data_IF_494311074600
#
_entry.id   IF_494311074600
#
_cell.length_a   1.000
_cell.length_b   1.000
_cell.length_c   1.000
_cell.angle_alpha   90.00
_cell.angle_beta   90.00
_cell.angle_gamma   90.00
#
_symmetry.space_group_name_H-M   'P 1'
#
loop_
_entity.id
_entity.type
_entity.pdbx_description
1 polymer ?
#
# COMPACT_ATOMS: atom_id res chain seq x y z
N UNK A 1 26.62 -25.28 -4.60
CA UNK A 1 26.06 -24.04 -4.46
C UNK A 1 25.34 -23.18 -5.87
N UNK A 2 26.10 -22.89 -6.77
CA UNK A 2 25.64 -22.33 -8.09
C UNK A 2 24.14 -22.42 -8.70
N UNK A 3 23.89 -23.64 -8.99
CA UNK A 3 22.67 -24.21 -9.24
C UNK A 3 20.81 -23.61 -8.44
N UNK A 4 21.34 -22.94 -7.27
CA UNK A 4 20.21 -22.77 -6.57
C UNK A 4 20.11 -20.66 -7.13
N UNK A 5 20.85 -20.24 -7.57
CA UNK A 5 21.14 -18.97 -8.49
C UNK A 5 20.18 -18.35 -9.34
N UNK A 6 19.90 -20.15 -9.99
CA UNK A 6 18.91 -20.75 -11.58
C UNK A 6 18.18 -20.93 -11.56
N UNK A 7 16.33 -20.24 -11.82
CA UNK A 7 15.62 -21.07 -11.81
C UNK A 7 15.49 -21.63 -13.07
N UNK A 8 14.37 -22.76 -13.68
CA UNK A 8 14.09 -23.30 -14.73
C UNK A 8 13.87 -21.95 -16.13
N UNK A 9 14.99 -22.62 -17.58
CA UNK A 9 14.47 -21.57 -18.44
C UNK A 9 13.14 -20.92 -18.26
N UNK A 10 11.97 -21.94 -18.46
CA UNK A 10 10.73 -21.74 -18.70
C UNK A 10 10.70 -20.69 -17.33
N UNK A 11 10.64 -20.97 -15.92
CA UNK A 11 10.43 -20.21 -15.18
C UNK A 11 10.45 -19.19 -14.87
N UNK A 12 12.27 -18.58 -15.78
CA UNK A 12 12.27 -17.20 -15.58
C UNK A 12 11.87 -16.95 -16.72
N UNK A 13 11.66 -17.03 -17.70
CA UNK A 13 10.58 -16.87 -18.89
C UNK A 13 8.94 -16.46 -18.09
N UNK A 14 8.76 -17.03 -18.00
CA UNK A 14 7.05 -17.11 -17.15
C UNK A 14 7.13 -15.88 -16.05
N UNK A 15 8.36 -15.73 -15.46
CA UNK A 15 8.40 -14.70 -14.55
C UNK A 15 8.78 -13.34 -15.05
N UNK A 16 9.22 -13.06 -15.71
CA UNK A 16 9.41 -11.75 -16.56
C UNK A 16 8.15 -11.47 -17.08
N UNK A 17 7.75 -12.21 -17.65
CA UNK A 17 6.37 -11.96 -18.82
C UNK A 17 5.18 -11.85 -18.03
N UNK A 18 4.92 -12.64 -17.03
CA UNK A 18 3.83 -11.88 -15.89
C UNK A 18 4.40 -10.68 -15.03
N UNK A 19 5.84 -10.25 -15.06
CA UNK A 19 5.65 -8.82 -14.53
C UNK A 19 5.79 -7.76 -15.37
N UNK A 20 6.21 -8.34 -16.75
CA UNK A 20 5.79 -7.26 -17.87
C UNK A 20 4.75 -7.18 -18.23
N UNK A 21 3.71 -8.28 -18.22
CA UNK A 21 2.30 -8.09 -18.23
C UNK A 21 1.98 -7.11 -17.26
N UNK A 22 1.94 -6.93 -15.85
CA UNK A 22 1.43 -5.99 -14.99
C UNK A 22 1.63 -4.56 -15.33
N UNK A 23 2.87 -5.25 -15.66
CA UNK A 23 3.38 -2.97 -16.07
C UNK A 23 2.63 -3.04 -17.30
N UNK A 24 2.65 -3.44 -18.45
CA UNK A 24 1.67 -3.31 -19.62
C UNK A 24 0.25 -3.03 -19.64
N UNK A 25 -0.20 -3.88 -18.33
CA UNK A 25 -1.67 -3.51 -18.05
C UNK A 25 -1.95 -2.31 -17.31
N UNK A 26 -0.98 -1.51 -15.98
CA UNK A 26 -0.75 -0.32 -15.70
C UNK A 26 -1.15 0.50 -16.63
N UNK A 27 -0.27 0.02 -17.75
CA UNK A 27 0.17 1.24 -18.87
C UNK A 27 -1.42 1.80 -19.14
N UNK A 28 -1.71 0.50 -20.38
CA UNK A 28 -3.07 0.08 -20.74
C UNK A 28 -4.45 0.62 -19.69
N UNK A 29 -4.25 -0.12 -18.73
CA UNK A 29 -5.75 0.97 -17.75
C UNK A 29 -5.48 2.27 -17.62
N UNK A 30 -4.38 2.83 -17.37
CA UNK A 30 -4.08 4.53 -17.12
C UNK A 30 -4.76 5.36 -18.26
N UNK A 31 -4.18 4.48 -19.63
CA UNK A 31 -4.86 5.43 -21.11
C UNK A 31 -5.63 4.87 -21.62
N UNK A 32 -6.57 3.67 -21.26
CA UNK A 32 -7.83 3.39 -21.88
C UNK A 32 -8.70 3.49 -21.03
N UNK A 33 -9.02 3.16 -19.70
CA UNK A 33 -9.98 3.62 -18.58
C UNK A 33 -9.61 4.32 -17.56
N UNK A 34 -8.68 5.72 -17.52
CA UNK A 34 -8.09 6.38 -16.43
C UNK A 34 -9.30 5.99 -15.17
N UNK A 35 -10.30 6.17 -14.76
CA UNK A 35 -11.31 5.73 -13.86
C UNK A 35 -11.06 4.04 -13.09
N UNK A 36 -11.12 3.16 -14.04
CA UNK A 36 -10.78 1.66 -13.51
C UNK A 36 -9.19 2.17 -12.84
N UNK A 37 -8.23 2.93 -13.79
CA UNK A 37 -7.45 3.21 -12.97
C UNK A 37 -7.26 3.35 -11.44
N UNK A 38 -7.93 4.65 -11.76
CA UNK A 38 -7.68 5.29 -10.28
C UNK A 38 -8.37 4.59 -9.42
N UNK A 39 -9.67 3.48 -9.49
CA UNK A 39 -9.82 2.70 -8.54
C UNK A 39 -9.23 1.27 -8.44
N UNK A 40 -8.36 1.18 -8.79
CA UNK A 40 -7.26 0.34 -8.49
C UNK A 40 -6.42 0.53 -7.93
N UNK A 41 -5.87 1.83 -7.82
CA UNK A 41 -4.59 2.10 -7.17
C UNK A 41 -5.12 3.09 -6.08
N UNK A 42 -5.99 2.58 -5.51
CA UNK A 42 -7.01 3.07 -3.89
C UNK A 42 -6.19 2.31 -3.17
N UNK A 43 -6.53 2.98 -1.75
CA UNK A 43 -6.58 2.70 -0.37
C UNK A 43 -7.59 1.53 -0.21
N UNK A 44 -7.43 -0.11 0.56
CA UNK A 44 -8.05 -0.92 0.37
C UNK A 44 -8.59 -1.48 -0.77
N UNK A 45 -8.36 -1.53 -1.83
CA UNK A 45 -8.54 -1.95 -3.05
C UNK A 45 -7.45 -2.89 -3.89
N UNK A 46 -7.88 -3.31 -5.29
CA UNK A 46 -7.27 -4.66 -5.52
C UNK A 46 -5.39 -4.58 -5.64
N UNK A 47 -5.36 -3.37 -6.08
CA UNK A 47 -3.86 -3.66 -6.30
C UNK A 47 -3.02 -3.99 -4.66
N UNK A 48 -3.37 -2.73 -3.55
CA UNK A 48 -3.30 -2.95 -1.86
C UNK A 48 -3.30 -4.01 -1.38
N UNK A 49 -4.36 -4.86 -1.85
CA UNK A 49 -4.94 -6.49 -1.07
C UNK A 49 -3.79 -7.45 -2.03
N UNK A 50 -4.14 -7.01 -3.27
CA UNK A 50 -2.73 -8.15 -4.16
C UNK A 50 -1.12 -7.73 -3.19
N UNK A 51 -0.53 -6.12 -2.92
CA UNK A 51 0.25 -6.37 -2.64
C UNK A 51 0.74 -7.31 -1.29
N UNK A 52 -0.55 -6.77 -0.29
CA UNK A 52 -0.85 -7.45 0.92
C UNK A 52 -0.27 -9.12 0.89
N UNK A 53 -0.94 -9.69 0.22
CA UNK A 53 -1.30 -11.19 0.04
C UNK A 53 0.00 -11.62 -0.97
N UNK A 54 0.55 -11.05 -1.93
CA UNK A 54 2.17 -11.35 -2.50
C UNK A 54 3.03 -11.27 -1.41
N UNK A 55 3.29 -10.15 -0.61
CA UNK A 55 4.16 -10.10 0.84
C UNK A 55 3.24 -11.51 1.51
N UNK A 56 2.46 -11.72 2.24
CA UNK A 56 1.75 -12.39 3.21
C UNK A 56 2.84 -13.53 2.52
N UNK A 57 2.21 -14.31 1.18
CA UNK A 57 2.47 -15.41 0.56
C UNK A 57 4.61 -15.76 0.46
N UNK A 58 4.85 -14.30 0.39
CA UNK A 58 6.65 -14.40 0.69
C UNK A 58 7.00 -14.96 1.91
N UNK A 59 6.58 -14.15 2.77
CA UNK A 59 6.39 -14.31 4.07
C UNK A 59 6.48 -15.70 4.33
N UNK A 60 5.20 -16.60 4.02
CA UNK A 60 4.85 -17.93 4.45
C UNK A 60 5.71 -19.27 4.06
N UNK A 61 6.37 -18.55 2.58
CA UNK A 61 6.96 -19.18 1.85
C UNK A 61 8.65 -19.31 2.21
N UNK A 62 8.71 -17.73 2.57
CA UNK A 62 9.85 -18.11 3.65
C UNK A 62 10.74 -18.47 5.13
N UNK A 63 9.27 -18.60 5.51
CA UNK A 63 9.18 -19.37 6.57
C UNK A 63 9.04 -20.89 6.42
N UNK A 64 8.86 -21.72 5.50
CA UNK A 64 8.49 -22.78 4.96
C UNK A 64 9.98 -23.45 5.10
N UNK A 65 10.77 -22.35 4.33
CA UNK A 65 12.16 -22.42 3.22
C UNK A 65 13.20 -21.86 5.09
N UNK A 66 12.85 -21.77 5.60
CA UNK A 66 13.25 -21.66 6.87
C UNK A 66 13.59 -22.97 7.59
N UNK A 67 12.65 -23.47 7.55
CA UNK A 67 11.94 -24.23 8.32
C UNK A 67 13.02 -25.75 7.59
N UNK A 68 12.81 -25.83 6.34
CA UNK A 68 13.35 -27.01 5.67
C UNK A 68 14.96 -26.66 5.88
N UNK A 69 15.28 -25.38 5.76
CA UNK A 69 17.26 -25.40 6.11
C UNK A 69 17.37 -25.56 6.94
N UNK A 70 16.23 -25.80 8.32
CA UNK A 70 17.26 -25.97 9.69
C UNK A 70 16.50 -27.67 10.34
N UNK A 71 16.40 -27.85 9.30
CA UNK A 71 16.14 -29.33 9.25
C UNK A 71 17.17 -30.38 8.74
N UNK A 72 17.48 -29.88 7.13
CA UNK A 72 18.64 -30.02 6.16
C UNK A 72 20.37 -29.75 6.84
N UNK A 73 20.15 -28.30 7.58
CA UNK A 73 21.29 -28.28 8.06
C UNK A 73 21.47 -27.89 9.48
N UNK A 74 20.75 -28.50 10.33
CA UNK A 74 20.97 -28.69 11.55
C UNK A 74 21.25 -27.26 12.64
N UNK A 75 20.93 -26.20 11.97
CA UNK A 75 21.51 -24.39 12.22
C UNK A 75 20.75 -23.12 11.76
N UNK A 76 20.90 -21.98 11.98
CA UNK A 76 19.90 -21.01 12.23
C UNK A 76 19.95 -20.40 10.90
N UNK A 77 18.40 -20.21 10.15
CA UNK A 77 18.08 -20.01 9.00
C UNK A 77 18.13 -18.74 8.70
N UNK A 78 18.82 -17.73 9.43
CA UNK A 78 18.19 -16.59 9.79
C UNK A 78 18.09 -15.45 8.89
N UNK A 79 18.58 -15.69 7.55
CA UNK A 79 18.62 -14.68 6.59
C UNK A 79 16.85 -14.69 6.00
N UNK A 80 16.67 -16.27 5.54
CA UNK A 80 15.14 -17.01 5.23
C UNK A 80 13.98 -16.14 6.69
N UNK A 81 14.54 -16.58 7.91
CA UNK A 81 14.03 -15.55 8.77
C UNK A 81 14.01 -14.69 8.85
N UNK A 82 14.85 -13.39 7.97
CA UNK A 82 14.58 -11.72 7.82
C UNK A 82 14.11 -11.71 6.99
N UNK A 83 13.92 -12.34 5.81
CA UNK A 83 12.97 -11.98 4.57
C UNK A 83 11.59 -12.43 5.19
N UNK A 84 11.49 -13.79 5.77
CA UNK A 84 10.27 -13.48 6.69
C UNK A 84 9.45 -12.57 7.10
N UNK A 85 9.79 -12.51 8.34
CA UNK A 85 9.64 -10.84 9.54
C UNK A 85 9.37 -9.73 8.43
N UNK A 86 10.78 -9.06 7.33
CA UNK A 86 10.56 -8.29 6.63
C UNK A 86 9.04 -8.33 5.68
N UNK A 87 8.65 -9.59 4.80
CA UNK A 87 7.64 -9.42 4.24
C UNK A 87 5.94 -9.39 5.06
N UNK A 88 6.93 -10.06 6.36
CA UNK A 88 5.26 -9.89 6.95
C UNK A 88 5.16 -8.19 7.41
N UNK A 89 6.19 -7.68 8.08
CA UNK A 89 6.57 -6.59 8.13
C UNK A 89 5.49 -5.12 7.33
N UNK A 90 5.98 -5.56 6.03
CA UNK A 90 5.58 -4.80 4.60
C UNK A 90 4.02 -5.32 4.67
N UNK A 91 3.45 -5.98 4.72
CA UNK A 91 2.39 -6.87 4.90
C UNK A 91 1.37 -5.86 5.66
N UNK A 92 1.64 -6.00 6.55
CA UNK A 92 1.37 -4.96 7.78
C UNK A 92 1.22 -3.77 7.70
N UNK A 93 2.24 -3.07 7.31
CA UNK A 93 2.40 -1.78 6.76
C UNK A 93 2.01 -1.35 5.58
N UNK A 94 1.18 -2.02 4.52
CA UNK A 94 0.26 -2.18 3.57
C UNK A 94 -0.97 -1.63 4.22
N UNK A 95 -1.48 -2.44 4.84
CA UNK A 95 -2.80 -2.34 5.30
C UNK A 95 -3.55 -1.66 6.96
N UNK A 96 -1.86 -0.62 7.22
CA UNK A 96 -2.40 0.13 8.05
C UNK A 96 -2.10 -0.37 9.32
N UNK A 97 -1.53 -1.93 9.58
CA UNK A 97 -1.49 -2.85 10.87
C UNK A 97 -3.26 -3.35 10.59
N UNK A 98 -4.10 -3.45 9.93
CA UNK A 98 -5.38 -3.25 9.72
C UNK A 98 -6.34 -2.80 10.63
N UNK A 99 -5.72 -1.19 11.15
CA UNK A 99 -6.75 0.25 11.67
C UNK A 99 -8.06 0.10 10.43
N UNK A 100 -8.31 -0.08 9.25
CA UNK A 100 -9.17 -0.36 9.04
C UNK A 100 -10.37 -0.94 8.56
N UNK A 101 -9.70 -2.71 8.78
CA UNK A 101 -10.53 -3.74 8.79
C UNK A 101 -11.56 -3.78 10.33
N UNK A 102 -10.64 -3.34 11.01
CA UNK A 102 -10.74 -3.36 12.80
C UNK A 102 -11.37 -1.73 12.60
N UNK A 103 -11.34 -0.93 12.64
CA UNK A 103 -11.75 0.86 12.51
C UNK A 103 -10.94 0.71 13.69
N UNK A 104 -9.91 0.79 14.35
CA UNK A 104 -10.08 0.83 15.44
C UNK A 104 -8.84 2.52 15.58
N UNK A 105 -8.65 3.40 16.42
CA UNK A 105 -7.99 4.41 16.24
C UNK A 105 -6.51 4.42 16.79
N UNK A 106 -5.70 5.30 15.44
CA UNK A 106 -4.48 5.31 15.36
C UNK A 106 -4.18 6.11 17.14
N UNK A 107 -3.06 5.87 17.66
CA UNK A 107 -2.36 6.53 18.55
C UNK A 107 -2.14 7.97 18.00
N UNK A 108 -2.39 8.90 19.00
CA UNK A 108 -2.08 10.89 19.00
C UNK A 108 -0.89 10.64 18.54
N UNK A 109 0.04 9.83 18.43
CA UNK A 109 1.36 10.67 17.42
C UNK A 109 1.15 10.38 16.15
N UNK A 110 0.59 9.21 15.51
CA UNK A 110 0.23 8.81 14.60
C UNK A 110 -0.85 9.71 13.90
N UNK A 111 -1.68 10.38 15.07
CA UNK A 111 -2.79 11.29 14.38
C UNK A 111 -2.24 12.48 13.98
N UNK A 112 -0.96 12.85 14.57
CA UNK A 112 -0.46 14.36 14.24
C UNK A 112 0.82 14.05 13.51
N UNK A 113 1.29 13.56 13.52
CA UNK A 113 2.72 13.12 12.83
C UNK A 113 2.55 12.17 11.37
N UNK A 114 1.55 11.30 11.38
CA UNK A 114 1.47 10.72 10.23
C UNK A 114 0.80 11.29 8.81
N UNK A 115 1.06 11.70 8.03
CA UNK A 115 0.34 12.79 7.23
C UNK A 115 -0.99 11.72 6.09
N UNK A 116 -0.97 10.87 6.70
CA UNK A 116 -2.01 10.37 6.45
C UNK A 116 -2.96 9.78 7.57
N UNK A 117 -2.59 9.92 9.02
CA UNK A 117 -3.23 9.82 10.32
C UNK A 117 -4.38 8.35 10.51
N UNK A 118 -3.87 6.87 10.23
CA UNK A 118 -2.44 6.72 9.15
C UNK A 118 -1.90 5.84 10.63
N UNK A 119 -2.26 4.66 11.06
CA UNK A 119 -1.62 3.87 11.78
C UNK A 119 -0.30 2.84 10.94
N UNK A 120 0.49 3.34 9.99
CA UNK A 120 1.60 2.41 9.83
C UNK A 120 3.13 3.52 10.05
N UNK A 121 4.22 3.03 10.02
CA UNK A 121 5.26 3.90 9.98
C UNK A 121 5.63 4.40 8.91
N UNK A 122 5.59 3.65 7.27
CA UNK A 122 5.89 4.57 6.11
C UNK A 122 5.51 5.97 5.61
N UNK A 123 4.62 5.94 6.18
CA UNK A 123 3.92 7.86 5.87
C UNK A 123 4.16 8.41 7.15
N UNK A 124 4.83 7.94 8.17
CA UNK A 124 5.62 9.14 9.36
C UNK A 124 7.27 9.47 8.94
N UNK A 125 8.25 8.31 8.06
CA UNK A 125 9.40 8.52 7.42
C UNK A 125 9.13 9.80 6.03
N UNK A 126 9.96 10.55 6.50
CA UNK A 126 10.42 11.45 5.35
C UNK A 126 10.37 10.95 3.78
N UNK A 127 9.50 11.42 2.91
CA UNK A 127 9.73 11.00 1.89
C UNK A 127 10.51 10.32 1.02
N UNK A 128 11.79 11.32 1.37
CA UNK A 128 13.12 10.80 0.57
C UNK A 128 13.71 10.09 1.26
N UNK A 129 13.60 9.57 2.50
CA UNK A 129 14.26 8.38 3.52
C UNK A 129 13.45 7.10 2.99
N UNK A 130 12.06 7.31 2.69
CA UNK A 130 11.14 6.26 2.12
C UNK A 130 11.85 5.84 0.79
N UNK A 131 11.99 6.49 0.02
CA UNK A 131 12.36 6.59 -1.81
C UNK A 131 13.69 6.23 -1.57
N UNK A 132 14.61 6.47 -0.83
CA UNK A 132 16.12 5.35 -0.30
C UNK A 132 16.15 4.47 -0.05
N UNK A 133 15.25 3.71 0.69
CA UNK A 133 14.70 3.03 1.52
C UNK A 133 14.32 1.53 0.41
N UNK A 134 13.63 1.96 -0.39
CA UNK A 134 12.91 1.41 -1.55
C UNK A 134 13.64 0.86 -2.41
N UNK A 135 14.50 1.87 -2.71
CA UNK A 135 15.37 1.84 -4.02
C UNK A 135 16.78 0.94 -3.22
N UNK A 136 16.81 0.93 -2.30
CA UNK A 136 17.96 0.56 -1.52
C UNK A 136 17.46 -1.34 -1.31
N UNK A 137 16.20 -1.44 -1.06
CA UNK A 137 15.80 -2.51 -1.23
C UNK A 137 15.82 -3.47 -2.68
N UNK A 138 15.52 -2.87 -3.21
CA UNK A 138 14.84 -3.05 -5.35
C UNK A 138 16.78 -3.58 -5.96
N UNK A 139 17.26 -2.32 -4.95
CA UNK A 139 18.78 -2.90 -6.08
C UNK A 139 20.08 -3.49 -5.10
N UNK A 140 19.83 -3.51 -3.65
CA UNK A 140 20.03 -4.06 -3.11
C UNK A 140 20.33 -5.87 -2.31
N UNK A 141 19.08 -5.82 -2.49
CA UNK A 141 18.54 -7.46 -2.55
C UNK A 141 18.25 -7.96 -3.73
N UNK A 142 17.83 -7.03 -4.96
CA UNK A 142 17.00 -7.49 -6.23
C UNK A 142 18.01 -7.46 -7.17
N UNK A 143 19.56 -6.97 -7.35
CA UNK A 143 20.32 -6.65 -8.46
C UNK A 143 21.77 -6.68 -7.75
N UNK A 144 22.19 -6.28 -6.56
CA UNK A 144 23.72 -6.65 -6.34
C UNK A 144 23.46 -7.57 -5.61
N UNK A 145 23.26 -7.78 -4.72
CA UNK A 145 22.82 -9.04 -4.00
C UNK A 145 23.50 -10.46 -5.01
N UNK A 146 22.30 -10.72 -5.94
CA UNK A 146 22.86 -11.99 -6.78
C UNK A 146 24.14 -11.92 -7.44
N UNK A 147 24.35 -10.94 -8.08
CA UNK A 147 25.63 -9.95 -8.27
C UNK A 147 27.12 -10.47 -7.64
N UNK A 148 26.63 -10.59 -7.02
CA UNK A 148 27.66 -10.51 -5.66
C UNK A 148 27.73 -12.02 -5.21
N UNK A 149 26.79 -12.59 -5.46
CA UNK A 149 26.99 -14.19 -5.57
C UNK A 149 27.76 -14.85 -6.42
N UNK A 150 28.43 -14.49 -7.75
CA UNK A 150 28.82 -14.80 -8.66
C UNK A 150 30.43 -14.99 -8.47
N UNK A 151 30.79 -13.47 -7.74
CA UNK A 151 32.46 -12.83 -7.32
C UNK A 151 32.85 -14.37 -6.83
N UNK A 152 34.35 -14.53 -7.43
CA UNK A 152 34.84 -15.43 -6.82
C UNK A 152 35.06 -15.77 -4.71
N UNK A 153 35.17 -14.73 -4.74
CA UNK A 153 35.79 -14.73 -3.18
C UNK A 153 34.60 -14.29 -2.15
N UNK A 154 33.38 -13.87 -3.16
CA UNK A 154 32.36 -12.95 -2.49
C UNK A 154 31.65 -14.34 -2.01
N UNK A 155 30.73 -14.55 -3.09
CA UNK A 155 30.28 -16.02 -3.01
C UNK A 155 30.02 -17.03 -2.21
N UNK A 156 31.30 -17.66 -1.97
CA UNK A 156 31.38 -18.59 -0.79
C UNK A 156 31.32 -17.93 0.60
N UNK A 157 31.75 -16.75 0.56
CA UNK A 157 31.83 -15.86 1.88
C UNK A 157 30.01 -16.10 2.09
N UNK A 158 29.23 -15.29 1.67
CA UNK A 158 27.63 -15.34 1.67
C UNK A 158 27.03 -16.86 1.39
N UNK A 159 27.57 -17.65 0.95
CA UNK A 159 27.18 -18.95 0.75
C UNK A 159 27.27 -19.55 2.15
N UNK A 160 28.77 -19.28 3.04
CA UNK A 160 29.26 -19.88 4.65
C UNK A 160 28.26 -19.19 4.99
N UNK A 161 28.05 -17.40 4.97
CA UNK A 161 26.68 -16.61 5.64
C UNK A 161 25.58 -17.11 5.30
N UNK A 162 25.31 -18.21 4.77
CA UNK A 162 23.74 -18.43 4.25
C UNK A 162 23.02 -17.04 4.03
N UNK A 163 23.82 -16.33 3.25
CA UNK A 163 22.63 -15.85 2.51
C UNK A 163 21.89 -15.86 1.15
N UNK A 164 20.63 -15.72 1.21
CA UNK A 164 20.13 -16.22 0.32
C UNK A 164 19.67 -15.38 -0.56
N UNK A 165 20.16 -15.28 -1.59
CA UNK A 165 20.43 -14.31 -3.26
C UNK A 165 19.08 -14.65 -3.80
N UNK A 166 18.08 -13.69 -4.32
CA UNK A 166 17.13 -14.22 -5.38
C UNK A 166 17.68 -14.46 -6.46
N UNK A 167 17.19 -15.31 -7.29
CA UNK A 167 17.56 -15.95 -8.62
C UNK A 167 18.27 -14.50 -9.83
N UNK A 168 19.49 -14.96 -10.23
CA UNK A 168 19.67 -14.01 -11.28
C UNK A 168 18.50 -13.46 -12.42
N UNK A 169 17.71 -14.41 -12.95
CA UNK A 169 16.84 -14.16 -13.83
C UNK A 169 15.69 -12.99 -13.41
N UNK A 170 15.60 -12.85 -12.45
CA UNK A 170 14.90 -11.51 -11.40
C UNK A 170 15.39 -10.45 -11.74
N UNK A 171 16.70 -10.43 -12.22
CA UNK A 171 17.43 -8.82 -11.80
C UNK A 171 16.50 -8.20 -12.88
N UNK A 172 16.44 -8.33 -14.41
CA UNK A 172 15.00 -7.67 -15.26
C UNK A 172 14.13 -7.16 -14.18
N UNK A 173 13.40 -7.75 -13.71
CA UNK A 173 12.16 -7.37 -12.61
C UNK A 173 12.16 -6.39 -12.00
N UNK A 174 13.76 -6.39 -11.01
CA UNK A 174 14.21 -4.99 -10.10
C UNK A 174 14.50 -4.29 -11.02
N UNK A 175 15.36 -4.11 -11.89
CA UNK A 175 15.45 -3.13 -13.07
C UNK A 175 14.39 -2.53 -13.30
N UNK A 176 13.01 -3.10 -14.13
CA UNK A 176 12.21 -2.84 -14.17
C UNK A 176 10.97 -1.77 -13.13
N UNK A 177 11.42 -2.46 -11.82
CA UNK A 177 10.52 -1.82 -10.93
C UNK A 177 11.68 -0.43 -10.30
N UNK A 178 12.88 -0.44 -10.15
CA UNK A 178 13.77 0.24 -9.91
C UNK A 178 13.56 1.84 -11.38
N UNK A 179 13.39 1.39 -12.35
CA UNK A 179 12.74 2.49 -13.47
C UNK A 179 11.83 2.94 -13.59
N UNK A 180 10.78 2.07 -13.24
CA UNK A 180 9.35 2.71 -12.59
C UNK A 180 9.32 3.73 -11.69
N UNK A 181 9.63 3.13 -10.27
CA UNK A 181 10.05 4.22 -9.02
C UNK A 181 10.62 5.25 -9.39
N UNK A 182 11.79 5.10 -10.06
CA UNK A 182 12.84 6.42 -10.75
C UNK A 182 12.29 7.50 -11.52
N UNK A 183 11.30 7.11 -12.50
CA UNK A 183 10.75 7.83 -13.35
C UNK A 183 9.59 8.78 -12.96
N UNK A 184 8.85 7.13 -12.55
CA UNK A 184 7.61 7.58 -11.74
C UNK A 184 6.43 8.05 -13.14
N UNK A 185 6.27 7.17 -14.13
CA UNK A 185 5.82 7.89 -15.03
C UNK A 185 3.72 7.95 -15.04
N UNK A 186 3.31 7.25 -13.80
CA UNK A 186 2.32 7.16 -13.64
C UNK A 186 1.51 7.82 -12.81
N UNK A 187 0.44 8.43 -12.30
CA UNK A 187 0.26 8.44 -10.95
C UNK A 187 0.26 7.67 -10.10
N UNK A 188 0.50 7.25 -8.58
CA UNK A 188 0.42 6.10 -8.25
C UNK A 188 1.09 4.75 -8.45
N UNK A 189 2.56 5.71 -9.40
CA UNK A 189 3.24 4.69 -9.55
C UNK A 189 3.84 3.34 -8.50
N UNK A 190 3.97 3.70 -7.22
CA UNK A 190 4.68 3.32 -5.91
C UNK A 190 3.75 1.84 -5.60
N UNK A 191 2.09 2.09 -6.16
CA UNK A 191 1.87 0.88 -5.68
C UNK A 191 1.97 -0.05 -6.62
N UNK A 192 2.05 -0.07 -7.82
CA UNK A 192 2.31 -0.88 -8.74
C UNK A 192 3.81 -1.48 -8.70
N UNK A 193 5.03 -0.90 -8.05
CA UNK A 193 6.48 -1.06 -7.82
C UNK A 193 6.17 -1.83 -6.44
N UNK A 194 5.38 -1.58 -5.55
CA UNK A 194 5.45 -1.98 -4.51
C UNK A 194 4.57 -3.88 -4.86
N UNK A 195 3.71 -3.92 -5.54
CA UNK A 195 3.19 -5.39 -5.98
C UNK A 195 4.23 -6.02 -6.59
N UNK A 196 5.18 -5.62 -7.79
CA UNK A 196 6.61 -5.61 -8.21
C UNK A 196 6.87 -6.31 -7.51
N UNK A 197 7.64 -5.58 -6.17
CA UNK A 197 8.10 -5.98 -5.52
C UNK A 197 7.81 -7.08 -4.70
N UNK A 198 6.39 -7.39 -4.08
CA UNK A 198 5.92 -8.46 -3.34
C UNK A 198 6.07 -9.55 -4.24
N UNK A 199 5.76 -9.85 -5.63
CA UNK A 199 6.42 -10.61 -6.48
C UNK A 199 7.35 -10.95 -6.62
N UNK A 200 8.47 -10.25 -6.59
CA UNK A 200 9.77 -9.90 -6.35
C UNK A 200 10.69 -10.74 -5.26
N UNK A 201 9.64 -11.36 -4.25
CA UNK A 201 10.06 -12.00 -2.79
C UNK A 201 9.43 -13.10 -2.99
N UNK A 202 8.24 -13.18 -3.66
CA UNK A 202 7.39 -14.46 -3.89
C UNK A 202 8.09 -15.58 -4.27
N UNK A 203 8.59 -14.92 -5.24
CA UNK A 203 9.19 -16.02 -6.44
C UNK A 203 10.61 -16.43 -5.96
N UNK A 204 11.75 -16.02 -4.76
CA UNK A 204 12.46 -16.53 -4.39
C UNK A 204 12.71 -16.97 -3.23
N UNK A 205 11.48 -16.88 -2.64
CA UNK A 205 10.77 -17.52 -1.40
C UNK A 205 10.46 -19.56 -2.12
N UNK A 206 9.67 -19.09 -3.24
CA UNK A 206 9.11 -20.10 -4.09
C UNK A 206 9.94 -20.80 -4.26
N UNK A 207 10.92 -20.29 -5.20
CA UNK A 207 12.43 -21.81 -5.25
C UNK A 207 13.29 -21.97 -3.93
N UNK A 208 13.57 -20.93 -2.99
CA UNK A 208 14.14 -21.73 -1.56
C UNK A 208 13.20 -22.97 -1.09
N UNK A 209 12.02 -22.95 -1.07
CA UNK A 209 10.78 -24.02 -0.67
C UNK A 209 11.42 -25.72 -1.70
N UNK A 210 11.73 -25.25 -2.96
CA UNK A 210 11.78 -26.19 -3.82
C UNK A 210 13.67 -26.59 -3.68
N UNK A 211 14.35 -25.80 -3.51
CA UNK A 211 15.53 -26.08 -3.47
C UNK A 211 16.05 -26.99 -2.09
N UNK A 212 15.24 -26.88 -0.76
CA UNK A 212 15.25 -27.18 0.25
C UNK A 212 14.71 -28.73 0.07
N UNK A 213 13.23 -28.98 -0.24
CA UNK A 213 13.09 -30.30 -0.47
C UNK A 213 13.68 -31.19 -1.10
N UNK A 214 14.15 -30.34 -2.32
CA UNK A 214 15.00 -31.92 -3.44
C UNK A 214 16.34 -31.91 -2.55
N UNK A 215 16.90 -31.35 -1.84
CA UNK A 215 18.27 -31.78 -1.47
C UNK A 215 17.92 -32.53 -0.20
N UNK A 216 16.70 -32.65 0.52
CA UNK A 216 16.34 -33.50 1.42
C UNK A 216 15.51 -34.88 0.85
N UNK A 217 15.52 -35.19 -0.19
CA UNK A 217 14.37 -36.55 -0.51
C UNK A 217 15.32 -37.26 -1.91
N UNK A 218 16.62 -36.36 -1.68
CA UNK A 218 17.34 -37.65 -2.89
C UNK A 218 17.28 -38.11 -3.87
N UNK A 219 18.12 -37.29 -4.82
CA UNK A 219 18.39 -37.48 -6.54
C UNK A 219 18.53 -36.43 -7.72
N UNK A 220 16.79 -35.45 -7.37
CA UNK A 220 16.73 -34.86 -8.86
C UNK A 220 16.72 -32.81 -7.79
N UNK A 221 17.57 -32.35 -8.99
CA UNK A 221 17.04 -31.25 -8.70
C UNK A 221 16.17 -30.23 -9.26
N UNK A 222 14.93 -30.73 -8.49
CA UNK A 222 13.95 -30.30 -9.06
C UNK A 222 13.26 -29.17 -8.85
N UNK A 223 13.76 -27.85 -9.92
CA UNK A 223 13.52 -26.57 -9.77
C UNK A 223 11.86 -26.35 -9.97
N UNK A 224 11.57 -25.45 -9.52
CA UNK A 224 9.81 -25.51 -9.22
C UNK A 224 9.05 -25.22 -10.91
N UNK A 225 8.11 -25.99 -11.32
CA UNK A 225 7.74 -25.48 -12.87
C UNK A 225 6.85 -25.05 -12.90
N UNK A 226 7.17 -24.48 -14.47
CA UNK A 226 6.95 -22.74 -14.67
C UNK A 226 5.52 -22.42 -14.31
N UNK A 227 4.40 -23.98 -14.41
CA UNK A 227 3.32 -23.43 -13.73
C UNK A 227 3.03 -22.84 -12.52
N UNK A 228 3.67 -23.36 -11.61
CA UNK A 228 3.45 -22.93 -10.28
C UNK A 228 4.07 -21.46 -10.35
N UNK A 229 4.77 -20.64 -10.62
CA UNK A 229 4.80 -18.85 -10.82
C UNK A 229 3.46 -18.52 -11.01
N UNK A 230 2.91 -19.15 -12.42
CA UNK A 230 1.22 -18.41 -13.16
C UNK A 230 0.29 -18.95 -11.48
N UNK A 231 0.51 -19.69 -11.29
CA UNK A 231 -0.25 -20.49 -9.71
C UNK A 231 -0.30 -19.44 -9.11
N UNK A 232 1.05 -18.97 -8.14
CA UNK A 232 0.76 -17.91 -7.49
C UNK A 232 0.90 -16.33 -7.98
N UNK A 233 0.88 -16.31 -8.85
CA UNK A 233 0.80 -14.84 -9.41
C UNK A 233 -0.91 -14.85 -9.78
N UNK A 234 -1.50 -15.68 -9.68
CA UNK A 234 -3.15 -15.71 -9.79
C UNK A 234 -3.42 -15.76 -8.68
N UNK A 235 -3.11 -16.56 -7.81
CA UNK A 235 -3.63 -16.46 -6.30
C UNK A 235 -3.57 -15.64 -6.07
N UNK A 236 -2.59 -14.36 -5.75
CA UNK A 236 -1.98 -13.22 -5.56
C UNK A 236 -3.24 -12.21 -5.89
N UNK A 237 -3.75 -12.10 -7.26
CA UNK A 237 -4.70 -11.02 -7.98
C UNK A 237 -5.94 -12.02 -7.58
N UNK A 238 -6.10 -13.10 -7.27
CA UNK A 238 -7.63 -13.75 -6.98
C UNK A 238 -7.85 -13.32 -5.37
N UNK A 239 -6.75 -13.33 -4.67
CA UNK A 239 -7.28 -13.17 -3.06
C UNK A 239 -7.31 -11.56 -2.96
N UNK A 240 -6.31 -11.02 -3.78
CA UNK A 240 -6.69 -9.22 -3.77
C UNK A 240 -8.36 -8.85 -4.37
N UNK A 241 -8.65 -9.68 -5.43
CA UNK A 241 -9.78 -9.49 -5.78
C UNK A 241 -10.78 -9.55 -4.42
N UNK A 242 -10.68 -10.99 -4.34
CA UNK A 242 -12.08 -11.41 -3.02
C UNK A 242 -12.19 -10.83 -1.86
N UNK A 243 -10.36 -10.69 -1.49
CA UNK A 243 -10.61 -9.19 -0.23
C UNK A 243 -11.00 -8.05 -0.28
N UNK A 244 -10.56 -7.55 -1.36
CA UNK A 244 -11.49 -6.72 -1.97
C UNK A 244 -13.17 -6.13 -2.00
N UNK A 245 -13.59 -7.23 -2.76
CA UNK A 245 -15.13 -7.53 -2.54
C UNK A 245 -15.60 -8.26 -1.14
N UNK A 246 -14.92 -8.44 -0.40
CA UNK A 246 -15.18 -8.79 1.29
C UNK A 246 -15.03 -7.44 2.01
N UNK A 247 -14.15 -6.87 2.10
CA UNK A 247 -13.68 -5.44 2.87
C UNK A 247 -15.26 -4.08 2.42
N UNK A 248 -15.20 -4.00 1.17
CA UNK A 248 -16.51 -3.60 0.92
C UNK A 248 -17.56 -3.86 1.06
N UNK A 249 -18.10 -5.24 1.07
CA UNK A 249 -19.09 -5.72 1.65
C UNK A 249 -19.23 -6.21 3.46
N UNK A 250 -18.32 -5.76 4.01
CA UNK A 250 -18.00 -5.35 5.36
C UNK A 250 -18.28 -4.13 5.46
N UNK A 251 -17.70 -3.30 5.16
CA UNK A 251 -17.48 -1.80 5.52
C UNK A 251 -19.17 -0.86 5.63
N UNK A 252 -20.10 -1.55 4.67
CA UNK A 252 -21.44 -1.09 4.55
C UNK A 252 -22.78 -0.73 5.60
N UNK A 253 -22.69 -1.43 6.92
CA UNK A 253 -23.10 -1.90 7.85
C UNK A 253 -23.76 -0.68 9.19
N UNK A 254 -23.49 0.36 9.29
CA UNK A 254 -23.60 1.09 10.85
C UNK A 254 -24.28 2.46 10.33
N UNK A 255 -25.51 2.23 10.53
CA UNK A 255 -26.56 3.52 10.39
C UNK A 255 -26.24 4.22 11.01
N UNK A 256 -25.90 4.04 12.21
CA UNK A 256 -25.60 5.13 13.14
C UNK A 256 -24.41 5.80 13.00
N UNK A 257 -23.22 5.48 12.58
CA UNK A 257 -22.50 6.02 11.90
C UNK A 257 -22.67 7.08 10.78
N UNK A 258 -23.16 5.98 9.51
CA UNK A 258 -23.97 7.58 8.31
C UNK A 258 -24.66 8.74 9.40
N UNK A 259 -25.67 8.42 10.33
CA UNK A 259 -26.32 9.65 10.62
C UNK A 259 -25.39 10.90 11.62
N UNK A 260 -24.26 10.04 12.54
CA UNK A 260 -23.23 10.81 12.82
C UNK A 260 -22.65 11.54 12.16
N UNK A 261 -21.66 11.35 11.05
CA UNK A 261 -20.96 11.70 9.97
C UNK A 261 -22.41 12.72 9.22
N UNK A 262 -23.50 12.88 9.01
CA UNK A 262 -24.49 13.93 8.47
C UNK A 262 -24.54 15.09 9.59
N UNK A 263 -24.73 14.77 10.91
CA UNK A 263 -24.57 15.54 11.63
C UNK A 263 -23.07 16.38 11.91
N UNK A 264 -21.87 16.17 12.32
CA UNK A 264 -20.86 16.15 11.99
C UNK A 264 -20.35 17.07 11.04
N UNK A 265 -20.83 17.10 9.88
CA UNK A 265 -20.30 17.23 8.63
C UNK A 265 -21.06 18.95 8.70
N UNK A 266 -22.43 18.73 9.00
CA UNK A 266 -23.45 19.90 9.12
C UNK A 266 -22.74 20.80 10.37
N UNK A 267 -22.13 20.33 11.16
CA UNK A 267 -21.20 21.33 12.77
C UNK A 267 -20.36 21.68 11.78
N UNK A 268 -19.13 20.81 10.77
CA UNK A 268 -17.63 21.74 10.50
C UNK A 268 -18.36 22.57 9.26
N UNK A 269 -19.82 22.19 7.85
CA UNK A 269 -20.15 23.29 7.06
C UNK A 269 -20.51 24.56 7.96
N UNK A 270 -21.10 24.26 9.00
CA UNK A 270 -20.91 25.68 10.24
C UNK A 270 -19.66 26.73 9.90
N UNK A 271 -18.45 26.38 10.86
CA UNK A 271 -17.30 26.17 11.52
C UNK A 271 -16.84 26.77 9.89
N UNK A 272 -16.94 26.03 8.74
CA UNK A 272 -16.61 26.63 7.32
C UNK A 272 -17.03 27.94 6.85
N UNK A 273 -17.88 28.06 7.11
CA UNK A 273 -18.97 29.42 7.08
C UNK A 273 -18.77 30.43 8.08
N UNK A 274 -18.47 30.68 9.36
CA UNK A 274 -17.98 31.26 10.13
C UNK A 274 -16.83 32.20 10.18
N UNK A 275 -15.87 31.50 9.69
CA UNK A 275 -14.10 32.04 9.61
C UNK A 275 -13.41 32.13 8.15
N UNK A 276 -12.81 32.69 8.05
CA UNK A 276 -12.43 33.36 6.49
C UNK A 276 -11.39 32.29 6.07
N UNK A 277 -11.66 31.35 5.12
CA UNK A 277 -11.12 30.48 4.56
C UNK A 277 -9.77 30.83 3.88
N UNK A 278 -8.78 30.32 4.46
CA UNK A 278 -7.02 30.69 3.84
C UNK A 278 -6.72 29.61 2.77
N UNK A 279 -7.09 29.43 1.53
CA UNK A 279 -6.76 28.33 0.52
C UNK A 279 -5.77 28.36 -0.62
N UNK A 280 -5.06 27.56 -1.34
CA UNK A 280 -4.58 27.68 -2.33
C UNK A 280 -5.88 27.01 -3.33
N UNK A 281 -6.03 27.45 -4.90
CA UNK A 281 -7.06 26.52 -6.10
C UNK A 281 -5.87 24.83 -6.18
N UNK A 282 -7.35 24.32 -6.11
CA UNK A 282 -6.80 22.98 -6.72
C UNK A 282 -6.36 22.29 -4.96
N UNK A 283 -6.96 22.42 -3.97
CA UNK A 283 -6.68 21.66 -2.89
C UNK A 283 -7.54 20.60 -3.06
N UNK A 284 -7.14 19.28 -2.24
CA UNK A 284 -7.18 18.02 -1.91
C UNK A 284 -6.49 17.72 -0.57
N UNK A 285 -7.06 17.50 0.92
CA UNK A 285 -6.30 17.29 2.13
C UNK A 285 -7.26 16.99 2.86
N UNK A 286 -6.61 15.71 3.63
CA UNK A 286 -7.37 15.26 5.03
C UNK A 286 -7.52 17.07 6.22
N UNK A 287 -8.31 16.91 6.55
CA UNK A 287 -9.08 18.15 7.05
C UNK A 287 -8.00 18.74 8.42
N UNK A 288 -7.67 17.95 8.94
CA UNK A 288 -6.84 18.31 10.39
C UNK A 288 -5.29 18.99 9.48
N UNK A 289 -4.51 18.65 8.78
CA UNK A 289 -3.32 18.74 7.77
C UNK A 289 -3.87 20.34 7.14
N UNK A 290 -5.07 20.15 6.33
CA UNK A 290 -5.29 21.34 6.26
C UNK A 290 -5.55 22.36 7.33
N UNK A 291 -6.07 22.32 8.20
CA UNK A 291 -6.29 23.56 9.49
C UNK A 291 -4.50 23.55 10.11
N UNK A 292 -4.08 22.71 9.98
CA UNK A 292 -2.01 23.08 10.48
C UNK A 292 -1.72 23.95 9.74
N UNK A 293 -1.90 23.57 8.21
CA UNK A 293 -0.90 24.45 6.77
C UNK A 293 -1.40 25.25 6.65
N UNK A 294 -2.50 25.65 6.65
CA UNK A 294 -3.23 26.99 6.68
C UNK A 294 -3.53 27.95 7.15
N UNK A 295 -3.43 27.53 8.78
CA UNK A 295 -3.56 28.57 9.66
C UNK A 295 -5.24 28.62 10.30
N UNK A 296 -5.99 27.19 10.24
CA UNK A 296 -7.73 27.46 9.64
C UNK A 296 -7.99 27.35 11.79
N UNK A 297 -6.95 27.53 12.62
CA UNK A 297 -7.21 27.09 14.08
C UNK A 297 -8.78 27.19 14.52
N UNK A 298 -9.03 28.45 14.63
CA UNK A 298 -10.66 28.32 14.66
C UNK A 298 -11.32 27.23 14.19
N UNK A 299 -11.03 26.22 13.59
CA UNK A 299 -11.77 25.00 13.17
C UNK A 299 -11.73 24.11 14.43
N UNK A 300 -10.88 24.28 15.22
CA UNK A 300 -11.03 23.43 16.59
C UNK A 300 -11.86 24.13 17.94
N UNK A 301 -12.30 25.33 17.72
CA UNK A 301 -13.20 25.84 18.50
C UNK A 301 -14.76 26.11 17.83
N UNK A 302 -15.34 25.00 16.77
CA UNK A 302 -16.13 25.21 16.24
C UNK A 302 -17.08 24.53 16.94
N UNK A 303 -18.58 24.69 16.33
CA UNK A 303 -19.72 23.77 16.18
C UNK A 303 -19.30 22.00 16.52
N UNK A 304 -18.51 22.03 15.65
CA UNK A 304 -17.87 20.48 14.81
C UNK A 304 -17.03 19.71 16.46
N UNK A 305 -16.47 20.70 17.12
CA UNK A 305 -15.58 20.68 18.29
C UNK A 305 -16.55 20.67 19.74
N UNK A 306 -17.68 21.28 19.87
CA UNK A 306 -19.02 21.63 20.65
C UNK A 306 -19.87 20.54 20.16
N UNK A 307 -19.79 19.55 19.85
CA UNK A 307 -20.32 17.72 19.94
C UNK A 307 -19.64 16.85 20.86
N UNK A 308 -18.41 17.47 21.40
CA UNK A 308 -18.06 16.40 22.52
C UNK A 308 -18.76 17.09 23.55
N UNK A 309 -19.36 17.59 23.95
CA UNK A 309 -20.79 17.77 25.03
C UNK A 309 -21.51 16.95 24.55
N UNK A 310 -21.84 16.27 23.27
CA UNK A 310 -22.93 15.16 22.90
C UNK A 310 -22.67 14.00 22.78
N UNK A 311 -21.22 13.30 22.91
CA UNK A 311 -20.72 12.49 22.98
C UNK A 311 -19.46 12.15 22.07
N UNK A 312 -19.24 13.17 21.25
CA UNK A 312 -18.17 12.99 20.13
C UNK A 312 -16.64 12.43 20.91
N UNK A 313 -15.96 11.90 20.76
CA UNK A 313 -14.79 11.64 21.65
C UNK A 313 -13.84 12.46 21.16
N UNK A 314 -13.43 13.11 22.63
CA UNK A 314 -12.53 14.55 22.34
C UNK A 314 -11.11 14.36 21.13
N UNK A 315 -10.69 12.77 21.12
CA UNK A 315 -9.78 12.91 20.17
C UNK A 315 -9.79 12.67 18.60
N UNK A 316 -11.35 12.32 18.37
CA UNK A 316 -11.77 12.29 17.42
C UNK A 316 -12.07 13.86 16.68
N UNK A 317 -12.25 15.04 17.95
CA UNK A 317 -12.21 16.20 17.63
C UNK A 317 -11.13 16.93 17.06
N UNK A 318 -9.91 16.26 18.32
CA UNK A 318 -8.60 17.34 17.85
C UNK A 318 -8.51 16.99 16.47
N UNK A 319 -8.28 15.07 15.70
CA UNK A 319 -7.83 15.11 14.84
C UNK A 319 -8.92 15.00 13.72
N UNK A 320 -10.11 15.43 13.44
CA UNK A 320 -11.16 15.42 12.53
C UNK A 320 -11.15 14.44 11.74
N UNK A 321 -11.33 13.83 12.89
CA UNK A 321 -11.93 11.97 12.07
C UNK A 321 -13.45 11.65 12.66
N UNK A 322 -13.63 10.72 11.17
CA UNK A 322 -14.92 10.51 11.38
C UNK A 322 -15.42 9.24 12.20
N UNK A 323 -16.88 8.77 11.94
CA UNK A 323 -16.87 7.35 13.36
C UNK A 323 -16.03 6.17 12.49
N UNK A 324 -15.71 6.04 11.22
CA UNK A 324 -14.86 4.98 11.22
C UNK A 324 -13.56 5.24 11.33
N UNK A 325 -13.40 6.20 12.23
CA UNK A 325 -11.77 6.85 12.80
C UNK A 325 -10.85 7.03 11.17
N UNK A 326 -11.30 7.27 10.00
CA UNK A 326 -10.60 7.81 9.31
C UNK A 326 -10.75 9.08 8.97
N UNK A 327 -9.87 10.29 8.35
CA UNK A 327 -9.85 11.59 8.86
C UNK A 327 -11.22 12.16 7.87
N UNK A 328 -11.53 13.64 8.10
CA UNK A 328 -12.34 14.31 7.17
C UNK A 328 -11.45 14.89 6.73
N UNK A 329 -12.41 14.94 5.30
CA UNK A 329 -11.27 15.67 3.90
C UNK A 329 -11.95 16.93 3.30
N UNK A 330 -11.04 18.04 3.07
CA UNK A 330 -11.63 19.08 2.46
C UNK A 330 -11.15 18.59 0.84
N UNK A 331 -11.96 19.25 -0.23
CA UNK A 331 -11.84 19.43 -1.62
C UNK A 331 -11.75 21.53 -1.57
N UNK A 332 -11.54 21.31 -2.47
CA UNK A 332 -11.32 22.99 -3.31
C UNK A 332 -10.72 22.78 -4.69
N UNK A 333 -11.89 23.02 -5.73
CA UNK A 333 -11.52 23.25 -7.03
C UNK A 333 -11.81 24.39 -7.76
N UNK A 334 -11.13 24.64 -8.88
CA UNK A 334 -11.66 26.16 -9.57
C UNK A 334 -11.04 26.19 -11.11
N UNK A 335 -11.81 26.36 -11.48
CA UNK A 335 -12.08 26.68 -13.18
C UNK A 335 -10.42 27.09 -13.31
N UNK A 336 -10.07 28.13 -12.85
CA UNK A 336 -8.85 29.21 -12.88
C UNK A 336 -8.64 29.92 -11.40
N UNK A 337 -7.47 30.64 -11.35
CA UNK A 337 -7.33 31.56 -9.95
C UNK A 337 -8.21 32.40 -9.70
N UNK A 338 -9.42 32.82 -10.93
CA UNK A 338 -9.97 33.83 -10.50
C UNK A 338 -11.54 33.37 -10.74
N UNK A 339 -11.53 32.13 -11.06
CA UNK A 339 -13.01 31.93 -11.61
C UNK A 339 -13.85 31.09 -10.89
N UNK A 340 -14.58 30.15 -10.62
CA UNK A 340 -15.95 29.90 -9.94
C UNK A 340 -15.14 29.01 -8.95
N UNK A 341 -15.56 28.73 -7.66
CA UNK A 341 -14.75 27.16 -6.70
C UNK A 341 -15.83 26.91 -5.88
N UNK A 342 -15.57 25.56 -6.20
CA UNK A 342 -16.37 24.39 -5.78
C UNK A 342 -15.71 24.11 -4.19
N UNK A 343 -16.23 24.37 -2.99
CA UNK A 343 -15.28 23.52 -1.87
C UNK A 343 -16.55 23.02 -0.83
N UNK A 344 -16.03 21.90 -0.72
CA UNK A 344 -16.72 21.16 -0.15
C UNK A 344 -15.56 20.21 1.01
N UNK A 345 -16.31 19.85 2.19
CA UNK A 345 -16.10 18.69 3.37
C UNK A 345 -17.01 17.56 3.35
N UNK A 346 -15.78 16.62 3.57
CA UNK A 346 -16.69 15.57 3.22
C UNK A 346 -15.94 14.46 4.11
N UNK A 347 -15.99 12.57 4.42
CA UNK A 347 -16.15 11.70 4.54
C UNK A 347 -15.91 10.96 3.42
N UNK A 348 -14.73 9.84 3.59
CA UNK A 348 -14.87 8.74 2.43
C UNK A 348 -16.15 7.67 2.92
N UNK A 349 -17.27 7.78 3.60
CA UNK A 349 -17.94 7.41 4.35
C UNK A 349 -17.68 5.83 4.67
N UNK A 350 -18.82 4.80 4.51
CA UNK A 350 -19.18 3.47 4.62
C UNK A 350 -17.92 2.69 4.08
N UNK A 351 -17.67 2.95 2.77
CA UNK A 351 -17.15 1.71 1.93
C UNK A 351 -15.44 2.28 2.30
N UNK A 352 -15.30 3.74 2.61
CA UNK A 352 -13.41 4.44 2.36
C UNK A 352 -13.15 4.16 1.15
N UNK A 353 -13.71 4.51 0.48
CA UNK A 353 -13.16 4.82 -1.04
C UNK A 353 -13.50 6.29 -1.48
N UNK A 354 -12.42 6.62 -1.93
CA UNK A 354 -12.68 8.01 -2.85
C UNK A 354 -13.64 8.09 -4.22
N UNK A 355 -14.86 8.70 -4.12
CA UNK A 355 -16.09 8.55 -4.96
C UNK A 355 -16.28 9.74 -5.34
N UNK A 356 -15.81 10.39 -4.75
CA UNK A 356 -15.55 12.25 -5.17
C UNK A 356 -15.10 12.73 -6.25
N UNK A 357 -15.39 13.12 -7.08
CA UNK A 357 -14.99 13.76 -8.36
C UNK A 357 -14.49 15.32 -7.78
N UNK A 358 -14.08 16.01 -8.59
CA UNK A 358 -13.02 17.63 -8.20
C UNK A 358 -14.39 18.38 -8.08
N UNK A 359 -15.45 18.39 -8.06
CA UNK A 359 -16.62 18.99 -8.20
C UNK A 359 -18.04 18.80 -7.73
N UNK A 360 -18.27 17.12 -6.89
CA UNK A 360 -19.15 16.34 -6.99
C UNK A 360 -18.70 15.36 -5.90
N UNK A 361 -19.77 15.30 -4.71
CA UNK A 361 -20.10 14.06 -3.88
C UNK A 361 -20.36 13.38 -4.62
N UNK A 362 -20.02 11.97 -4.70
CA UNK A 362 -20.62 11.03 -5.27
C UNK A 362 -20.60 9.50 -4.54
N UNK A 363 -21.62 8.40 -4.97
CA UNK A 363 -21.76 7.39 -4.35
C UNK A 363 -22.07 7.50 -2.69
N UNK A 364 -21.11 6.78 -1.86
CA UNK A 364 -21.74 6.81 -0.39
C UNK A 364 -20.76 7.97 0.25
N UNK A 365 -19.87 8.66 -0.29
CA UNK A 365 -19.37 9.35 0.01
C UNK A 365 -20.14 10.77 0.47
N UNK A 366 -19.94 10.77 1.79
CA UNK A 366 -20.94 12.03 2.70
C UNK A 366 -20.52 13.32 3.02
N UNK A 367 -20.89 14.60 2.04
CA UNK A 367 -20.22 16.12 2.36
C UNK A 367 -21.30 16.70 2.28
N UNK A 368 -20.83 18.09 2.82
CA UNK A 368 -21.61 19.35 2.66
C UNK A 368 -20.84 20.18 2.17
N UNK A 369 -21.62 21.23 1.39
CA UNK A 369 -21.23 21.96 0.55
C UNK A 369 -20.47 23.48 0.69
N UNK A 370 -19.40 24.12 1.35
CA UNK A 370 -19.49 25.26 1.72
C UNK A 370 -19.39 26.39 0.62
N UNK A 371 -19.34 26.23 -0.25
CA UNK A 371 -19.45 26.93 -1.58
C UNK A 371 -19.51 25.76 -2.82
N UNK A 372 -20.98 25.65 -2.97
CA UNK A 372 -21.71 24.86 -4.73
C UNK A 372 -20.89 25.22 -6.12
N UNK A 373 -20.90 24.59 -6.33
CA UNK A 373 -20.87 24.67 -7.88
C UNK A 373 -21.79 25.86 -8.50
N UNK A 374 -20.93 27.15 -9.32
CA UNK A 374 -22.01 28.35 -9.69
C UNK A 374 -22.41 27.27 -11.26
N UNK A 375 -23.16 26.79 -11.40
CA UNK A 375 -23.98 26.32 -12.28
C UNK A 375 -23.89 27.76 -13.61
#
# INVERSE_FOLDING_TARGET
>A
MRNRLYTSVSGAVIVNALVFLIIACAFALSHLDADRYYRTVQEDELLEWATFWAFVLAASLSIQAALLEWRDRQALPWFLSGIAVFCLFVALEEISWGQRIFGYRPPVYFLDQNYQQEFNLHNVVETRLRKLALQAVILGYGVFLPLLQLAPKVGPLLDRLRVVAPPLSLVPVFLAAYALYTWYPLRHTGEWVELILGLGFLFPALLAVFNYRTTSDAGESGKPPARIYLISATAVISLGFLTTVATRHQAQTHPGNVTAVRAELRALGTDFRSGKLRQRCDLHKRLYTFVRQYGQDYLFDGAFSNLVAQGLPQERADFFLDPWNSPYWVRDSCASRSGPRTTFVYSLGPNRRRDSTRYEILDDDIGEYIRPARR
#
